data_IF_078570382780
#
_entry.id   IF_078570382780
#
_cell.length_a   1.000
_cell.length_b   1.000
_cell.length_c   1.000
_cell.angle_alpha   90.00
_cell.angle_beta   90.00
_cell.angle_gamma   90.00
#
_symmetry.space_group_name_H-M   'P 1'
#
loop_
_entity.id
_entity.type
_entity.pdbx_description
1 polymer ?
#
# COMPACT_ATOMS: atom_id res chain seq x y z
N UNK A 1 33.81 41.37 17.64
CA UNK A 1 35.31 40.59 17.25
C UNK A 1 35.08 39.03 17.97
N UNK A 2 35.71 39.55 19.62
CA UNK A 2 34.97 38.46 20.64
C UNK A 2 34.22 37.46 20.13
N UNK A 3 32.85 38.37 20.37
CA UNK A 3 31.19 37.70 20.19
C UNK A 3 31.39 36.89 19.06
N UNK A 4 31.49 37.27 17.89
CA UNK A 4 31.57 36.74 16.51
C UNK A 4 32.45 35.43 16.87
N UNK A 5 33.45 35.19 16.87
CA UNK A 5 34.00 34.24 17.24
C UNK A 5 33.39 33.23 18.64
N UNK A 6 32.48 33.57 19.15
CA UNK A 6 31.99 32.80 20.40
C UNK A 6 30.66 32.11 19.55
N UNK A 7 29.99 32.44 18.92
CA UNK A 7 29.03 32.43 17.60
C UNK A 7 29.59 31.36 16.78
N UNK A 8 30.47 31.20 16.31
CA UNK A 8 30.86 30.47 15.18
C UNK A 8 31.54 29.12 16.04
N UNK A 9 32.24 29.69 17.13
CA UNK A 9 32.27 28.39 17.76
C UNK A 9 31.20 27.27 18.40
N UNK A 10 30.26 28.11 18.79
CA UNK A 10 28.68 27.14 19.29
C UNK A 10 28.31 26.92 17.97
N UNK A 11 28.05 27.46 16.43
CA UNK A 11 27.57 26.79 15.22
C UNK A 11 28.94 25.61 15.11
N UNK A 12 30.06 25.22 14.92
CA UNK A 12 31.01 24.65 14.82
C UNK A 12 30.64 23.47 15.63
N UNK A 13 30.56 23.33 17.11
CA UNK A 13 30.50 22.46 17.82
C UNK A 13 28.94 21.91 17.83
N UNK A 14 27.79 22.38 16.88
CA UNK A 14 26.60 22.18 16.79
C UNK A 14 26.82 21.19 15.50
N UNK A 15 27.54 21.88 14.71
CA UNK A 15 27.98 21.01 13.19
C UNK A 15 28.62 20.07 13.51
N UNK A 16 29.31 20.07 14.41
CA UNK A 16 30.09 18.17 14.83
C UNK A 16 29.12 17.45 15.78
N UNK A 17 28.50 17.84 16.25
CA UNK A 17 27.72 17.09 16.80
C UNK A 17 26.73 16.47 15.92
N UNK A 18 25.86 17.53 15.12
CA UNK A 18 24.90 16.77 13.94
C UNK A 18 25.66 15.47 13.05
N UNK A 19 27.12 15.86 12.52
CA UNK A 19 27.66 15.13 11.88
C UNK A 19 28.62 13.81 12.33
N UNK A 20 28.77 13.81 14.18
CA UNK A 20 28.40 12.65 14.49
C UNK A 20 27.79 12.09 14.75
N UNK A 21 25.97 12.84 15.15
CA UNK A 21 25.30 11.67 14.72
C UNK A 21 24.52 11.20 13.44
N UNK A 22 25.41 11.72 12.88
CA UNK A 22 25.05 11.60 11.36
C UNK A 22 26.02 9.93 10.77
N UNK A 23 26.68 10.24 11.25
CA UNK A 23 27.93 9.59 11.15
C UNK A 23 27.37 7.92 11.90
N UNK A 24 27.32 8.51 13.12
CA UNK A 24 26.62 6.99 14.23
C UNK A 24 25.16 6.48 13.68
N UNK A 25 24.30 7.04 12.79
CA UNK A 25 23.46 6.54 12.66
C UNK A 25 23.50 5.63 11.04
N UNK A 26 24.60 6.64 10.37
CA UNK A 26 24.74 5.69 9.09
C UNK A 26 25.53 4.78 9.56
N UNK A 27 26.70 4.47 10.11
CA UNK A 27 27.29 3.18 11.01
C UNK A 27 26.49 1.94 11.33
N UNK A 28 25.27 2.47 12.49
CA UNK A 28 24.45 1.63 12.48
C UNK A 28 23.48 1.11 11.42
N UNK A 29 22.68 2.37 10.53
CA UNK A 29 22.27 1.21 9.38
C UNK A 29 23.31 0.58 8.33
N UNK A 30 24.51 0.80 8.35
CA UNK A 30 25.37 -0.02 7.60
C UNK A 30 25.58 -1.53 8.47
N UNK A 31 25.98 -1.50 9.60
CA UNK A 31 25.54 -2.24 10.53
C UNK A 31 24.29 -3.48 10.22
N UNK A 32 23.11 -2.79 10.49
CA UNK A 32 21.90 -3.47 10.40
C UNK A 32 21.92 -4.06 8.92
N UNK A 33 22.73 -3.22 7.57
CA UNK A 33 22.42 -3.58 6.66
C UNK A 33 23.07 -4.86 6.71
N UNK A 34 24.27 -5.21 6.90
CA UNK A 34 25.72 -5.93 6.73
C UNK A 34 24.33 -7.54 7.74
N UNK A 35 24.20 -6.79 9.08
CA UNK A 35 23.68 -8.39 9.33
C UNK A 35 22.53 -8.70 8.82
N UNK A 36 22.00 -7.82 8.48
CA UNK A 36 20.40 -8.26 7.36
C UNK A 36 21.02 -9.17 5.90
N UNK A 37 22.25 -8.71 5.72
CA UNK A 37 22.79 -9.34 4.41
C UNK A 37 22.92 -10.94 4.34
N UNK A 38 23.77 -10.53 5.71
CA UNK A 38 24.66 -11.94 6.56
C UNK A 38 23.01 -13.34 7.04
N UNK A 39 21.96 -12.31 7.13
CA UNK A 39 20.83 -13.41 7.67
C UNK A 39 20.53 -13.97 6.65
N UNK A 40 19.96 -13.23 5.44
CA UNK A 40 19.19 -13.28 4.15
C UNK A 40 20.10 -14.79 3.41
N UNK A 41 21.70 -14.57 3.24
CA UNK A 41 22.51 -15.47 2.55
C UNK A 41 22.59 -16.84 3.57
N UNK A 42 22.28 -16.69 5.32
CA UNK A 42 22.48 -18.25 6.01
C UNK A 42 20.69 -18.64 5.54
N UNK A 43 20.08 -17.81 5.64
CA UNK A 43 18.89 -18.09 5.03
C UNK A 43 18.22 -19.03 3.56
N UNK A 44 19.24 -18.63 2.89
CA UNK A 44 19.18 -18.72 1.37
C UNK A 44 20.01 -19.90 1.27
N UNK A 45 20.87 -19.99 1.71
CA UNK A 45 21.79 -21.52 2.04
C UNK A 45 20.92 -22.37 2.67
N UNK A 46 20.29 -22.23 4.03
CA UNK A 46 19.45 -23.21 4.18
C UNK A 46 17.91 -24.02 3.36
N UNK A 47 17.71 -22.74 2.97
CA UNK A 47 16.34 -23.52 1.72
C UNK A 47 16.95 -24.00 0.89
N UNK A 48 18.66 -23.80 -0.05
CA UNK A 48 18.74 -24.47 -1.13
C UNK A 48 19.25 -26.06 -0.73
N UNK A 49 19.60 -25.95 0.40
CA UNK A 49 19.78 -27.31 1.41
C UNK A 49 18.63 -28.16 1.68
N UNK A 50 17.98 -27.47 2.08
CA UNK A 50 16.30 -28.43 2.01
C UNK A 50 15.35 -28.73 0.88
N UNK A 51 16.14 -28.11 0.13
CA UNK A 51 15.43 -27.91 -1.77
C UNK A 51 16.16 -28.89 -2.24
N UNK A 52 17.38 -29.00 -2.08
CA UNK A 52 18.01 -30.22 -2.48
C UNK A 52 18.12 -31.84 -1.52
N UNK A 53 17.74 -32.18 -0.24
CA UNK A 53 17.37 -32.62 -0.15
C UNK A 53 15.69 -33.48 -0.21
N UNK A 54 15.28 -32.49 -0.09
CA UNK A 54 14.00 -33.12 -0.86
C UNK A 54 13.84 -33.68 -1.75
N UNK A 55 14.56 -32.96 -3.47
CA UNK A 55 14.73 -33.65 -4.58
C UNK A 55 15.42 -34.69 -4.59
N UNK A 56 16.40 -34.79 -3.87
CA UNK A 56 16.86 -36.40 -3.35
C UNK A 56 15.59 -37.43 -2.86
N UNK A 57 15.66 -36.78 -1.85
CA UNK A 57 14.02 -37.96 -1.33
C UNK A 57 13.35 -37.80 -2.24
N UNK A 58 12.77 -37.19 -3.46
CA UNK A 58 11.83 -37.22 -4.26
C UNK A 58 12.46 -38.65 -5.51
N UNK A 59 13.68 -37.94 -5.55
CA UNK A 59 14.30 -39.02 -6.51
C UNK A 59 14.09 -40.45 -6.02
N UNK A 60 14.83 -40.79 -5.42
CA UNK A 60 14.81 -41.72 -4.40
C UNK A 60 13.42 -42.71 -4.58
N UNK A 61 12.36 -41.85 -3.67
CA UNK A 61 10.93 -42.42 -3.34
C UNK A 61 10.25 -42.85 -4.82
N UNK A 62 10.54 -42.18 -5.87
CA UNK A 62 10.38 -42.46 -7.40
C UNK A 62 10.92 -43.34 -8.21
N UNK A 63 12.11 -43.79 -7.82
CA UNK A 63 13.16 -45.09 -8.10
C UNK A 63 12.92 -46.66 -7.22
N UNK A 64 12.40 -46.19 -6.34
CA UNK A 64 11.40 -47.48 -5.08
C UNK A 64 10.34 -47.48 -6.53
N UNK A 65 9.77 -46.68 -6.17
CA UNK A 65 8.00 -46.53 -6.83
C UNK A 65 7.79 -47.11 -8.28
N UNK A 66 9.21 -46.46 -9.12
CA UNK A 66 9.72 -47.16 -10.30
C UNK A 66 9.72 -49.14 -10.00
N UNK A 67 9.97 -49.51 -8.93
CA UNK A 67 10.21 -51.01 -9.10
C UNK A 67 9.42 -51.64 -8.02
N UNK A 68 8.69 -51.28 -7.24
CA UNK A 68 7.43 -51.70 -6.51
C UNK A 68 6.46 -51.69 -7.58
N UNK A 69 6.04 -50.79 -7.90
CA UNK A 69 5.14 -50.38 -9.12
C UNK A 69 4.59 -51.96 -10.34
N UNK A 70 5.39 -52.07 -10.66
CA UNK A 70 5.30 -53.72 -11.90
C UNK A 70 5.24 -54.65 -10.73
N UNK A 71 5.84 -54.92 -9.80
CA UNK A 71 5.74 -55.96 -8.78
C UNK A 71 4.53 -56.23 -8.36
N UNK A 72 3.98 -55.01 -7.80
CA UNK A 72 2.29 -54.68 -7.64
C UNK A 72 1.34 -54.94 -8.53
N UNK A 73 1.81 -54.61 -9.74
CA UNK A 73 0.53 -54.44 -10.45
C UNK A 73 0.63 -56.23 -11.11
N UNK A 74 1.66 -57.02 -11.12
CA UNK A 74 2.20 -58.37 -11.54
C UNK A 74 1.40 -59.20 -10.22
N UNK A 75 1.75 -58.73 -9.02
CA UNK A 75 1.07 -59.55 -8.35
C UNK A 75 -0.75 -59.56 -8.23
N UNK A 76 -1.29 -58.11 -8.08
CA UNK A 76 -2.49 -57.94 -8.47
C UNK A 76 -3.18 -58.56 -9.44
N UNK A 77 -2.67 -58.75 -11.02
CA UNK A 77 -2.93 -59.55 -11.78
C UNK A 77 -3.39 -60.95 -11.75
N UNK A 78 -2.67 -61.88 -10.88
CA UNK A 78 -1.89 -62.46 -10.40
C UNK A 78 -3.31 -63.22 -9.18
N UNK A 79 -3.63 -62.02 -8.63
CA UNK A 79 -4.49 -62.34 -7.48
C UNK A 79 -6.47 -62.35 -7.99
N UNK A 80 -6.05 -61.45 -9.41
CA UNK A 80 -7.54 -61.33 -9.96
C UNK A 80 -7.65 -62.39 -10.79
N UNK A 81 -6.64 -62.93 -11.22
CA UNK A 81 -7.09 -64.40 -11.94
C UNK A 81 -6.99 -65.26 -11.47
N UNK A 82 -6.22 -65.45 -10.31
CA UNK A 82 -6.74 -66.52 -8.86
C UNK A 82 -8.03 -66.23 -8.27
N UNK A 83 -8.36 -65.13 -8.50
CA UNK A 83 -9.88 -65.04 -7.77
C UNK A 83 -10.63 -65.28 -8.79
N UNK A 84 -10.97 -65.02 -9.88
CA UNK A 84 -11.66 -65.32 -10.85
C UNK A 84 -11.86 -67.01 -11.40
N UNK A 85 -10.62 -67.54 -11.20
CA UNK A 85 -10.68 -69.27 -10.93
C UNK A 85 -11.30 -69.77 -9.64
N UNK A 86 -11.29 -69.26 -8.77
CA UNK A 86 -11.97 -69.24 -7.61
C UNK A 86 -13.45 -69.22 -7.58
N UNK A 87 -13.80 -68.25 -7.99
CA UNK A 87 -15.26 -67.70 -8.18
C UNK A 87 -15.74 -69.04 -9.44
N UNK A 88 -15.33 -69.29 -10.70
CA UNK A 88 -15.31 -70.09 -11.62
C UNK A 88 -15.76 -71.75 -10.57
N UNK A 89 -14.59 -71.60 -9.99
CA UNK A 89 -14.74 -73.10 -9.26
C UNK A 89 -15.78 -73.48 -7.86
N UNK A 90 -16.19 -72.01 -7.35
CA UNK A 90 -17.29 -71.99 -6.40
C UNK A 90 -18.63 -72.46 -7.20
N UNK A 91 -18.89 -71.25 -8.14
CA UNK A 91 -20.08 -71.33 -9.04
C UNK A 91 -20.26 -72.95 -9.46
N UNK A 92 -19.54 -73.56 -10.15
CA UNK A 92 -19.09 -75.09 -10.26
C UNK A 92 -19.41 -75.83 -9.27
N UNK A 93 -18.84 -75.96 -8.18
CA UNK A 93 -19.38 -76.52 -6.99
C UNK A 93 -20.49 -76.30 -6.46
N UNK A 94 -21.13 -75.32 -6.58
CA UNK A 94 -22.83 -74.77 -6.14
C UNK A 94 -23.74 -75.33 -7.15
N UNK A 95 -23.36 -75.49 -8.76
CA UNK A 95 -23.83 -75.95 -9.74
C UNK A 95 -24.05 -77.60 -9.31
N UNK A 96 -22.81 -78.27 -9.03
CA UNK A 96 -22.93 -79.89 -8.36
C UNK A 96 -23.57 -79.97 -7.30
N UNK A 97 -23.82 -79.63 -6.19
CA UNK A 97 -24.57 -79.68 -5.06
C UNK A 97 -25.64 -79.51 -5.25
N UNK A 98 -25.99 -78.58 -6.46
CA UNK A 98 -27.79 -78.15 -6.66
C UNK A 98 -28.26 -79.58 -7.70
N UNK A 99 -27.21 -79.88 -8.37
CA UNK A 99 -27.35 -81.05 -9.42
C UNK A 99 -27.55 -82.19 -8.39
N UNK A 100 -26.65 -82.30 -7.33
CA UNK A 100 -26.92 -83.59 -6.38
C UNK A 100 -27.99 -83.78 -5.27
N UNK A 101 -28.48 -82.17 -5.00
CA UNK A 101 -29.71 -82.20 -4.34
C UNK A 101 -31.14 -81.98 -5.01
N UNK A 102 -31.12 -81.86 -6.42
CA UNK A 102 -31.95 -81.67 -7.27
C UNK A 102 -32.53 -82.94 -8.03
N UNK A 103 -31.82 -84.17 -7.65
CA UNK A 103 -31.99 -85.48 -8.22
C UNK A 103 -32.66 -86.56 -7.25
N UNK A 104 -32.74 -85.74 -5.34
CA UNK A 104 -33.49 -86.52 -4.26
C UNK A 104 -34.37 -85.45 -4.00
N UNK A 105 -34.91 -84.51 -4.64
CA UNK A 105 -35.53 -83.39 -3.73
C UNK A 105 -37.22 -83.13 -4.29
N UNK A 106 -37.26 -84.06 -5.84
CA UNK A 106 -38.41 -84.15 -6.18
C UNK A 106 -38.98 -85.39 -6.54
N UNK A 107 -40.00 -86.11 -5.45
CA UNK A 107 -40.69 -87.06 -6.59
C UNK A 107 -41.26 -87.49 -7.37
N UNK A 108 -41.58 -86.36 -8.07
CA UNK A 108 -42.42 -86.47 -9.39
C UNK A 108 -41.81 -85.48 -10.47
N UNK A 109 -41.85 -85.96 -11.50
CA UNK A 109 -41.69 -84.79 -12.92
C UNK A 109 -42.64 -83.49 -12.20
N UNK A 110 -44.21 -83.46 -11.90
CA UNK A 110 -45.21 -82.09 -11.91
C UNK A 110 -44.29 -81.51 -10.61
N UNK A 111 -44.01 -82.35 -9.61
CA UNK A 111 -43.60 -81.51 -8.94
C UNK A 111 -42.41 -80.57 -8.24
N UNK A 112 -41.24 -81.67 -9.76
CA UNK A 112 -40.18 -80.40 -10.46
C UNK A 112 -40.83 -79.20 -11.37
N UNK A 113 -41.89 -79.52 -11.89
CA UNK A 113 -41.68 -78.28 -12.94
C UNK A 113 -42.75 -77.20 -11.86
N UNK A 114 -43.33 -77.62 -10.86
CA UNK A 114 -44.15 -76.66 -10.35
C UNK A 114 -43.03 -76.08 -9.57
N UNK A 115 -42.05 -76.70 -8.87
CA UNK A 115 -41.09 -75.59 -8.09
C UNK A 115 -39.81 -74.77 -9.35
N UNK A 116 -39.98 -75.58 -10.65
CA UNK A 116 -38.50 -74.90 -11.96
C UNK A 116 -39.36 -73.52 -11.46
N UNK A 117 -41.03 -73.44 -11.89
CA UNK A 117 -41.67 -72.51 -12.40
C UNK A 117 -42.19 -71.36 -11.27
N UNK A 118 -41.97 -71.71 -10.13
CA UNK A 118 -42.06 -70.65 -8.80
C UNK A 118 -40.42 -69.83 -9.11
N UNK A 119 -39.46 -70.69 -9.17
CA UNK A 119 -37.95 -69.93 -9.04
C UNK A 119 -38.03 -69.21 -10.51
N UNK A 120 -38.30 -69.49 -11.11
CA UNK A 120 -38.38 -68.97 -12.62
C UNK A 120 -39.62 -67.46 -12.51
N UNK A 121 -40.34 -67.68 -11.72
CA UNK A 121 -41.04 -66.32 -11.42
C UNK A 121 -40.26 -65.42 -10.47
N UNK A 122 -39.84 -66.07 -9.49
CA UNK A 122 -39.19 -65.37 -8.37
C UNK A 122 -37.80 -64.35 -9.04
N UNK A 123 -37.12 -65.19 -10.08
CA UNK A 123 -35.87 -64.60 -11.10
C UNK A 123 -36.38 -63.79 -11.55
N UNK A 124 -36.98 -64.19 -12.63
CA UNK A 124 -38.00 -62.42 -13.54
C UNK A 124 -38.56 -61.39 -12.48
N UNK A 125 -39.15 -61.76 -11.39
CA UNK A 125 -39.01 -60.36 -10.38
C UNK A 125 -37.81 -59.83 -10.23
N UNK A 126 -37.12 -60.25 -9.81
CA UNK A 126 -35.58 -59.93 -9.59
C UNK A 126 -35.68 -59.61 -10.16
N UNK A 127 -35.41 -59.47 -11.89
CA UNK A 127 -34.51 -58.87 -13.05
C UNK A 127 -35.32 -57.76 -13.33
N UNK A 128 -36.62 -57.94 -13.14
CA UNK A 128 -37.49 -56.51 -13.23
C UNK A 128 -37.20 -55.74 -12.38
N UNK A 129 -37.14 -55.89 -10.93
CA UNK A 129 -36.34 -54.79 -9.84
C UNK A 129 -34.97 -54.35 -10.25
N UNK A 130 -34.64 -55.01 -10.49
CA UNK A 130 -32.72 -54.67 -11.02
C UNK A 130 -32.74 -54.03 -11.92
N UNK A 131 -33.81 -54.33 -13.21
CA UNK A 131 -33.52 -53.62 -14.37
C UNK A 131 -34.49 -51.90 -13.73
N UNK A 132 -35.28 -52.01 -13.09
CA UNK A 132 -36.17 -50.85 -12.81
C UNK A 132 -34.75 -49.95 -11.58
N UNK A 133 -33.99 -50.44 -11.32
CA UNK A 133 -33.17 -49.96 -10.55
C UNK A 133 -32.13 -48.83 -11.30
N UNK A 134 -31.75 -50.28 -12.29
CA UNK A 134 -30.72 -50.10 -13.19
C UNK A 134 -31.21 -48.31 -14.19
N UNK A 135 -32.46 -48.80 -14.45
CA UNK A 135 -32.98 -47.35 -14.98
C UNK A 135 -33.20 -46.26 -14.74
N UNK A 136 -33.49 -45.93 -13.25
CA UNK A 136 -33.32 -44.98 -12.24
C UNK A 136 -31.79 -44.29 -12.07
N UNK A 137 -31.08 -44.98 -12.10
CA UNK A 137 -29.61 -44.86 -11.85
C UNK A 137 -28.89 -44.47 -13.01
N UNK A 138 -29.31 -44.67 -14.00
CA UNK A 138 -29.00 -44.06 -15.44
C UNK A 138 -29.52 -42.58 -15.70
N UNK A 139 -30.91 -42.61 -15.37
CA UNK A 139 -31.56 -41.22 -15.23
C UNK A 139 -30.29 -39.96 -14.31
N UNK A 140 -30.77 -40.59 -13.11
CA UNK A 140 -29.64 -39.99 -12.08
C UNK A 140 -28.40 -39.51 -12.71
N UNK A 141 -27.53 -40.62 -13.20
CA UNK A 141 -26.73 -40.56 -13.87
C UNK A 141 -26.65 -38.51 -14.89
N UNK A 142 -27.51 -39.43 -16.05
CA UNK A 142 -27.68 -38.00 -16.45
C UNK A 142 -28.12 -36.49 -16.27
N UNK A 143 -28.83 -36.51 -15.14
CA UNK A 143 -29.35 -35.51 -14.67
C UNK A 143 -27.97 -34.72 -13.76
N UNK A 144 -27.06 -35.50 -13.44
CA UNK A 144 -25.95 -35.29 -12.26
C UNK A 144 -25.32 -34.96 -13.63
N UNK A 145 -24.76 -35.40 -14.78
CA UNK A 145 -24.01 -34.98 -16.53
C UNK A 145 -24.79 -33.82 -16.46
N UNK A 146 -26.05 -33.61 -17.28
CA UNK A 146 -26.28 -31.75 -17.17
C UNK A 146 -26.09 -30.78 -16.22
N UNK A 147 -26.06 -30.88 -14.90
CA UNK A 147 -25.83 -30.60 -13.88
C UNK A 147 -24.32 -29.97 -13.75
N UNK A 148 -23.02 -31.03 -14.10
CA UNK A 148 -21.72 -30.59 -13.79
C UNK A 148 -21.57 -29.93 -15.51
N UNK A 149 -22.18 -30.11 -16.02
CA UNK A 149 -22.21 -29.35 -18.05
C UNK A 149 -22.66 -27.92 -17.69
N UNK A 150 -23.39 -27.88 -16.61
CA UNK A 150 -24.25 -26.13 -16.24
C UNK A 150 -23.33 -25.46 -15.29
N UNK A 151 -22.80 -26.40 -14.62
CA UNK A 151 -21.45 -25.68 -13.35
C UNK A 151 -20.26 -25.42 -13.74
N UNK A 152 -19.68 -25.86 -15.21
CA UNK A 152 -18.43 -25.89 -15.54
C UNK A 152 -18.09 -24.21 -15.49
N UNK A 153 -19.14 -23.80 -17.04
CA UNK A 153 -19.15 -22.69 -17.47
C UNK A 153 -19.56 -21.44 -16.24
N UNK A 154 -20.04 -21.97 -15.22
CA UNK A 154 -20.33 -20.98 -13.92
C UNK A 154 -19.08 -20.83 -12.99
N UNK A 155 -18.33 -21.78 -12.96
CA UNK A 155 -17.01 -22.05 -12.13
C UNK A 155 -16.00 -21.33 -13.33
N UNK A 156 -16.09 -21.23 -14.65
CA UNK A 156 -15.15 -20.36 -15.81
C UNK A 156 -15.17 -19.25 -15.69
N UNK A 157 -16.24 -18.32 -15.52
CA UNK A 157 -17.22 -17.06 -15.40
C UNK A 157 -16.42 -16.87 -14.17
N UNK A 158 -16.55 -17.52 -12.96
CA UNK A 158 -15.82 -17.07 -11.68
C UNK A 158 -14.31 -16.94 -11.41
N UNK A 159 -13.73 -17.96 -12.19
CA UNK A 159 -12.49 -18.16 -12.74
C UNK A 159 -12.20 -16.91 -13.18
N UNK A 160 -12.63 -15.90 -14.82
CA UNK A 160 -12.37 -15.20 -15.28
C UNK A 160 -13.07 -13.55 -14.20
N UNK A 161 -13.63 -13.75 -13.45
CA UNK A 161 -13.98 -12.66 -12.72
C UNK A 161 -12.41 -12.59 -11.51
N UNK A 162 -12.14 -13.25 -10.61
CA UNK A 162 -11.08 -13.65 -10.18
C UNK A 162 -10.04 -12.91 -10.61
N UNK A 163 -9.45 -13.67 -11.57
CA UNK A 163 -8.37 -13.08 -12.78
C UNK A 163 -8.97 -11.15 -12.70
N UNK A 164 -9.81 -10.87 -13.28
CA UNK A 164 -9.85 -9.72 -13.67
C UNK A 164 -10.00 -8.80 -12.41
N UNK A 165 -10.40 -9.23 -11.27
CA UNK A 165 -10.33 -8.64 -9.81
C UNK A 165 -8.36 -8.41 -9.79
N UNK A 166 -7.72 -9.24 -10.03
CA UNK A 166 -6.33 -9.60 -9.97
C UNK A 166 -5.56 -7.87 -10.62
N UNK A 167 -6.19 -7.88 -11.93
CA UNK A 167 -5.65 -6.89 -12.57
C UNK A 167 -6.10 -5.33 -12.26
N UNK A 168 -7.52 -5.08 -11.53
CA UNK A 168 -8.30 -4.00 -11.40
C UNK A 168 -7.72 -3.55 -9.81
N UNK A 169 -7.45 -4.81 -9.20
CA UNK A 169 -6.25 -4.64 -8.14
C UNK A 169 -4.88 -4.01 -8.64
N UNK A 170 -4.44 -4.77 -9.04
CA UNK A 170 -3.10 -3.72 -9.34
C UNK A 170 -3.57 -2.40 -10.28
N UNK A 171 -4.24 -2.27 -10.70
CA UNK A 171 -4.54 -0.73 -11.55
C UNK A 171 -4.73 0.53 -10.27
N UNK A 172 -5.68 0.06 -9.37
CA UNK A 172 -5.89 0.83 -7.69
C UNK A 172 -4.94 1.32 -7.01
N UNK A 173 -3.54 -0.25 -6.70
CA UNK A 173 -2.18 -0.06 -6.37
C UNK A 173 -1.66 1.15 -6.63
N UNK A 174 -1.52 1.31 -8.35
CA UNK A 174 -0.57 1.83 -8.95
C UNK A 174 -1.10 3.61 -9.00
N UNK A 175 -2.88 3.53 -8.51
CA UNK A 175 -3.28 4.73 -8.81
C UNK A 175 -2.44 5.51 -7.37
N UNK A 176 -3.21 4.55 -6.89
CA UNK A 176 -2.89 5.05 -5.39
C UNK A 176 -1.28 5.68 -5.07
N UNK A 177 -0.31 4.87 -5.66
CA UNK A 177 1.03 5.02 -5.75
C UNK A 177 1.49 6.45 -6.02
N UNK A 178 1.15 6.39 -7.18
CA UNK A 178 0.65 7.81 -7.92
C UNK A 178 0.29 8.53 -7.06
N UNK A 179 -0.92 8.78 -6.41
CA UNK A 179 -1.82 9.64 -5.70
C UNK A 179 -0.82 10.04 -4.68
N UNK A 180 0.12 9.01 -3.48
CA UNK A 180 0.77 9.36 -3.11
C UNK A 180 2.30 10.41 -3.11
N UNK A 181 2.97 9.87 -3.77
CA UNK A 181 4.33 10.60 -4.84
C UNK A 181 3.73 11.90 -4.94
N UNK A 182 2.47 12.22 -5.83
CA UNK A 182 2.02 13.14 -6.00
C UNK A 182 1.62 14.56 -4.50
N UNK A 183 1.04 13.72 -3.61
CA UNK A 183 1.05 14.31 -2.08
C UNK A 183 2.27 14.23 -1.70
N UNK A 184 3.32 13.35 -1.85
CA UNK A 184 4.30 14.05 -1.34
C UNK A 184 5.20 14.81 -1.82
N UNK A 185 5.20 15.10 -3.01
CA UNK A 185 5.57 16.03 -4.29
C UNK A 185 5.37 17.08 -3.35
N UNK A 186 3.56 17.99 -3.46
CA UNK A 186 2.82 18.99 -2.79
C UNK A 186 3.37 19.25 -1.40
N UNK A 187 3.42 18.31 -0.44
CA UNK A 187 3.90 18.75 0.71
C UNK A 187 5.62 19.64 0.83
N UNK A 188 6.15 18.66 -0.40
CA UNK A 188 7.54 19.02 0.20
C UNK A 188 7.71 20.44 -0.69
N UNK A 189 6.32 21.07 -1.82
CA UNK A 189 7.01 22.67 -1.93
C UNK A 189 6.16 23.33 -1.15
N UNK A 190 5.32 22.75 -0.12
CA UNK A 190 4.27 23.57 0.70
C UNK A 190 5.63 23.81 1.95
N UNK A 191 6.54 22.80 2.20
CA UNK A 191 7.56 23.10 3.21
C UNK A 191 8.46 24.23 2.81
N UNK A 192 8.99 24.24 1.14
CA UNK A 192 9.47 24.98 0.50
C UNK A 192 9.10 26.57 0.60
N UNK A 193 7.75 26.73 0.04
CA UNK A 193 6.83 28.16 0.55
C UNK A 193 7.08 28.69 1.84
N UNK A 194 6.71 27.65 3.39
CA UNK A 194 6.79 28.01 4.64
C UNK A 194 8.05 28.41 5.20
N UNK A 195 9.19 27.73 4.56
CA UNK A 195 10.67 28.52 4.63
C UNK A 195 10.99 29.99 3.84
N UNK A 196 10.68 29.72 3.04
CA UNK A 196 10.44 31.21 1.97
C UNK A 196 9.86 32.12 2.69
N UNK A 197 8.35 32.17 3.23
CA UNK A 197 7.28 32.56 3.85
C UNK A 197 8.32 33.40 5.34
N UNK A 198 8.61 32.55 5.67
CA UNK A 198 9.31 32.61 7.15
C UNK A 198 10.45 33.47 7.10
N UNK A 199 11.48 33.37 6.03
CA UNK A 199 12.53 34.25 5.59
C UNK A 199 12.11 35.79 5.38
N UNK A 200 10.86 36.01 4.61
CA UNK A 200 10.13 37.03 4.06
C UNK A 200 9.95 37.75 5.35
N UNK A 201 9.04 37.40 6.54
CA UNK A 201 9.07 37.24 7.35
C UNK A 201 10.09 38.34 8.20
N UNK A 202 11.01 37.42 8.42
CA UNK A 202 11.85 38.10 8.90
C UNK A 202 12.85 39.19 8.26
N UNK A 203 12.73 39.13 7.36
CA UNK A 203 13.38 40.24 6.60
C UNK A 203 12.45 41.50 6.54
N UNK A 204 11.21 40.95 6.41
CA UNK A 204 10.05 42.30 6.75
C UNK A 204 10.43 42.62 7.96
N UNK A 205 10.17 41.77 9.11
CA UNK A 205 10.43 42.51 10.52
C UNK A 205 12.05 42.91 10.84
N UNK A 206 12.72 42.56 10.04
CA UNK A 206 14.34 43.36 10.15
C UNK A 206 14.06 44.72 9.35
N UNK A 207 13.52 44.38 8.10
CA UNK A 207 13.58 46.32 7.59
C UNK A 207 12.24 47.15 8.38
N UNK A 208 11.38 46.52 9.45
CA UNK A 208 10.52 47.08 10.12
C UNK A 208 11.28 47.74 11.45
N UNK A 209 12.46 47.07 11.83
CA UNK A 209 12.67 47.29 12.90
C UNK A 209 13.89 48.48 12.51
N UNK A 210 14.81 48.56 11.05
CA UNK A 210 15.39 49.58 10.82
C UNK A 210 14.80 50.59 10.66
N UNK A 211 13.43 50.93 9.59
CA UNK A 211 12.25 51.99 9.65
C UNK A 211 12.26 52.43 11.10
N UNK A 212 11.81 51.95 11.99
CA UNK A 212 11.70 52.03 13.11
C UNK A 212 12.73 53.14 14.11
N UNK A 213 13.61 52.38 13.83
CA UNK A 213 15.22 53.13 14.52
C UNK A 213 15.63 54.36 13.88
N UNK A 214 15.55 54.12 12.49
CA UNK A 214 14.98 55.50 10.98
C UNK A 214 14.60 56.61 12.29
N UNK A 215 12.76 55.97 12.09
CA UNK A 215 12.25 57.20 12.55
C UNK A 215 12.22 57.83 13.76
N UNK A 216 12.99 56.83 14.90
CA UNK A 216 12.77 57.26 16.26
C UNK A 216 14.42 58.38 16.14
N UNK A 217 15.59 57.97 15.34
CA UNK A 217 16.90 58.99 15.24
C UNK A 217 16.24 60.21 14.85
N UNK A 218 15.39 59.91 13.84
CA UNK A 218 14.52 61.51 13.41
C UNK A 218 13.84 62.18 14.36
N UNK A 219 13.11 61.70 15.20
CA UNK A 219 12.38 61.93 16.36
C UNK A 219 13.49 62.33 17.21
N UNK A 220 14.22 62.13 18.01
CA UNK A 220 15.08 62.50 18.50
C UNK A 220 15.86 64.00 17.77
N UNK A 221 16.35 63.64 16.80
CA UNK A 221 16.81 65.33 16.19
C UNK A 221 15.99 66.58 16.44
N UNK A 222 14.91 66.23 16.28
CA UNK A 222 13.73 67.18 17.03
C UNK A 222 13.25 67.79 18.06
N UNK A 223 12.41 68.73 18.65
CA UNK A 223 11.95 69.36 20.31
C UNK A 223 11.15 68.23 19.89
N UNK A 224 10.10 67.08 21.39
CA UNK A 224 9.62 66.66 21.75
C UNK A 224 7.90 66.85 21.45
N UNK A 225 7.68 68.40 21.35
CA UNK A 225 6.65 68.74 20.93
C UNK A 225 6.35 68.57 19.49
N UNK A 226 7.17 69.11 18.61
CA UNK A 226 7.40 68.92 17.40
C UNK A 226 7.31 67.39 16.81
N UNK A 227 7.76 66.58 17.24
CA UNK A 227 8.10 65.09 16.76
C UNK A 227 6.78 64.39 17.20
N UNK A 228 6.50 64.69 18.37
CA UNK A 228 4.91 63.92 18.45
C UNK A 228 4.02 64.31 17.97
N UNK A 229 3.61 65.84 17.88
CA UNK A 229 2.75 66.65 16.35
C UNK A 229 2.37 65.59 15.29
N UNK A 230 3.95 65.41 14.61
CA UNK A 230 4.27 64.97 13.55
C UNK A 230 3.72 63.62 13.38
N UNK A 231 4.14 62.44 14.68
CA UNK A 231 3.94 61.14 14.32
C UNK A 231 2.10 61.66 14.85
N UNK A 232 1.60 61.95 15.26
CA UNK A 232 0.52 61.94 15.39
C UNK A 232 -0.10 61.94 13.96
N UNK A 233 -0.23 63.16 13.57
CA UNK A 233 -0.46 63.72 12.00
C UNK A 233 -0.22 62.33 11.15
N UNK A 234 1.16 61.75 11.14
CA UNK A 234 1.21 60.30 10.28
C UNK A 234 0.10 59.10 10.58
N UNK A 235 0.23 59.33 11.65
CA UNK A 235 -0.89 58.49 12.57
C UNK A 235 -2.35 58.24 11.71
N UNK A 236 -2.83 59.69 11.74
CA UNK A 236 -3.99 59.94 11.44
C UNK A 236 -4.41 59.98 9.98
N UNK A 237 -2.96 60.54 8.92
CA UNK A 237 -3.12 59.85 7.29
C UNK A 237 -3.16 58.37 7.64
N UNK A 238 -2.77 57.97 8.51
CA UNK A 238 -2.56 56.39 7.90
C UNK A 238 -4.03 55.95 8.56
N UNK A 239 -4.67 56.27 9.80
CA UNK A 239 -6.26 55.86 10.23
C UNK A 239 -7.40 56.25 9.24
N UNK A 240 -6.70 57.47 8.66
CA UNK A 240 -8.32 58.21 7.20
C UNK A 240 -8.11 57.99 6.69
N UNK A 241 -6.88 57.80 5.86
CA UNK A 241 -6.34 57.50 4.45
C UNK A 241 -6.68 58.96 3.37
N UNK A 242 -5.91 59.93 4.24
CA UNK A 242 -6.52 61.64 3.64
C UNK A 242 -5.74 61.10 2.67
N UNK A 243 -6.23 61.86 1.79
CA UNK A 243 -5.57 62.43 0.13
C UNK A 243 -4.94 64.12 0.33
N UNK A 244 -3.86 63.89 -0.37
CA UNK A 244 -3.25 65.87 -0.43
C UNK A 244 -2.41 66.20 0.84
N UNK A 245 -1.79 64.80 1.42
CA UNK A 245 -0.83 65.28 2.97
C UNK A 245 0.31 64.04 1.96
N UNK A 246 1.33 65.35 2.21
CA UNK A 246 2.65 65.24 1.29
C UNK A 246 3.73 65.03 2.36
N UNK A 247 3.24 65.50 3.19
CA UNK A 247 4.95 65.31 4.43
C UNK A 247 5.51 66.41 4.98
N UNK A 248 6.60 66.39 5.47
CA UNK A 248 7.26 67.54 5.81
C UNK A 248 8.33 68.02 4.97
N UNK A 249 8.52 69.16 4.65
CA UNK A 249 9.71 70.25 3.96
C UNK A 249 10.93 69.06 3.75
N UNK A 250 11.34 68.79 4.97
CA UNK A 250 12.37 68.29 4.89
C UNK A 250 12.49 66.75 4.30
N UNK A 251 11.15 66.02 4.00
CA UNK A 251 11.14 65.04 3.32
C UNK A 251 10.68 65.00 1.38
N UNK A 252 10.67 66.60 1.05
CA UNK A 252 10.18 67.05 0.11
C UNK A 252 11.53 67.65 -0.83
N UNK A 253 12.45 67.93 -0.22
CA UNK A 253 13.55 68.92 -0.22
C UNK A 253 15.09 67.65 -0.61
N UNK A 254 15.76 67.54 -1.81
CA UNK A 254 16.80 67.35 -2.27
C UNK A 254 17.58 68.17 -2.22
N UNK A 255 18.93 67.80 -1.41
CA UNK A 255 20.03 69.11 -1.57
C UNK A 255 21.48 68.49 -1.92
N UNK A 256 22.23 68.90 -2.60
CA UNK A 256 23.44 68.64 -2.41
C UNK A 256 24.23 68.20 -1.48
N UNK A 257 24.74 67.36 -1.36
CA UNK A 257 25.69 66.98 0.27
C UNK A 257 26.22 67.87 0.66
N UNK A 258 27.09 68.69 -0.36
CA UNK A 258 28.65 70.15 -0.23
C UNK A 258 27.26 71.17 0.29
N UNK A 259 26.18 71.44 -0.20
CA UNK A 259 25.09 72.56 0.50
C UNK A 259 24.15 72.62 1.81
N UNK A 260 23.89 71.00 2.74
CA UNK A 260 23.51 70.34 3.12
C UNK A 260 23.77 71.16 4.76
N UNK A 261 24.58 71.56 5.24
CA UNK A 261 24.60 71.88 6.57
C UNK A 261 24.64 73.78 6.30
N UNK A 262 24.53 74.43 5.09
CA UNK A 262 24.49 75.71 5.15
C UNK A 262 22.48 75.62 5.05
N UNK A 263 21.69 75.39 4.48
CA UNK A 263 20.18 74.89 3.80
C UNK A 263 19.86 74.49 5.54
N UNK A 264 20.46 73.23 6.41
CA UNK A 264 19.69 73.14 7.36
C UNK A 264 20.02 74.40 7.97
N UNK A 265 21.16 75.09 9.01
CA UNK A 265 21.83 76.33 9.47
C UNK A 265 20.40 77.23 8.90
N UNK A 266 20.17 77.42 7.78
CA UNK A 266 19.53 78.30 7.39
C UNK A 266 17.82 78.21 7.68
N UNK A 267 17.52 77.15 7.37
CA UNK A 267 16.03 76.69 7.23
C UNK A 267 15.27 76.41 8.69
N UNK A 268 16.52 76.18 9.34
CA UNK A 268 15.99 75.62 11.12
C UNK A 268 14.97 75.08 11.37
N UNK A 269 13.82 75.43 11.98
CA UNK A 269 12.59 74.46 12.58
C UNK A 269 11.61 74.88 11.15
N UNK A 270 12.16 75.33 10.07
CA UNK A 270 10.82 75.33 8.97
C UNK A 270 10.74 74.49 8.38
N UNK A 271 11.87 73.53 8.12
CA UNK A 271 12.33 72.09 7.70
C UNK A 271 10.88 70.94 8.10
N UNK A 272 10.62 71.69 9.42
CA UNK A 272 10.16 70.65 9.98
C UNK A 272 7.78 70.98 9.57
N UNK A 273 8.07 71.96 8.70
CA UNK A 273 6.48 72.24 8.54
C UNK A 273 6.14 71.01 7.69
N UNK A 274 4.53 70.56 8.03
CA UNK A 274 4.39 69.31 7.03
C UNK A 274 3.15 70.88 6.10
N UNK A 275 3.81 69.76 4.56
CA UNK A 275 2.77 70.34 3.58
C UNK A 275 1.82 69.52 3.45
N UNK A 276 0.69 70.29 2.89
CA UNK A 276 -0.78 69.84 2.30
C UNK A 276 -1.62 70.74 1.18
N UNK A 277 -2.26 70.05 0.70
CA UNK A 277 -2.32 70.43 -0.66
C UNK A 277 -3.62 71.80 -0.40
N UNK A 278 -4.60 71.82 0.39
CA UNK A 278 -5.83 72.68 0.47
C UNK A 278 -5.45 73.06 2.29
N UNK A 279 -6.54 74.46 2.46
CA UNK A 279 -6.52 74.78 3.70
C UNK A 279 -7.46 73.93 5.01
N UNK A 280 -8.35 73.40 3.69
CA UNK A 280 -9.75 72.38 4.51
C UNK A 280 -9.10 70.80 5.12
N UNK A 281 -7.65 70.45 4.23
CA UNK A 281 -7.42 69.36 4.77
C UNK A 281 -6.22 69.64 5.93
N UNK A 282 -5.75 70.43 6.21
CA UNK A 282 -4.87 71.46 7.18
C UNK A 282 -6.25 71.54 8.31
N UNK A 283 -7.02 71.49 8.16
CA UNK A 283 -8.01 71.75 9.50
C UNK A 283 -9.01 70.43 9.80
N UNK A 284 -8.74 69.32 9.24
CA UNK A 284 -8.95 67.92 9.31
C UNK A 284 -8.10 67.33 10.49
#
# INVERSE_FOLDING_TARGET
QIEFLKVDKVQLEDERREASRALAQVELQEKALKDNQSAAQKLKARFENDLNAVQTAIGQRESELQTILPQFNAAKEQEDVVKLQLDQAETSRQRIYAKQGRNSRFKSKSERDKWLQKEIQETKNSIKAVNAVKAQTTEDIKDLQKTIESLEPEIENLRKQIDGRGDTIQSIEQEIQNAKDERDRLMDQRKELWREEARLDSVLSNLSQEVDRAERSLSHMMDNNTSRGIAAVRRIKRQHNLQGVYGTLAELLEVNERYRTAVEVTAGTSLFHYVVDTDETATK
#
